data_IF_875835414523
#
_entry.id   IF_875835414523
#
_cell.length_a   1.000
_cell.length_b   1.000
_cell.length_c   1.000
_cell.angle_alpha   90.00
_cell.angle_beta   90.00
_cell.angle_gamma   90.00
#
_symmetry.space_group_name_H-M   'P 1'
#
loop_
_entity.id
_entity.type
_entity.pdbx_description
1 polymer ?
#
# COMPACT_ATOMS: atom_id res chain seq x y z
N UNK A 1 18.43 17.63 6.52
CA UNK A 1 18.18 17.32 5.35
C UNK A 1 16.89 17.15 4.54
N UNK A 2 17.11 17.82 3.60
CA UNK A 2 16.08 17.94 2.22
C UNK A 2 16.63 16.55 1.10
N UNK A 3 15.60 15.48 1.13
CA UNK A 3 15.88 14.24 0.63
C UNK A 3 14.94 14.88 -0.87
N UNK A 4 16.04 15.10 -1.29
CA UNK A 4 15.87 14.71 -3.43
C UNK A 4 15.17 13.59 -3.28
N UNK A 5 14.26 13.30 -3.56
CA UNK A 5 13.77 12.21 -4.48
C UNK A 5 13.20 12.59 -6.05
N UNK A 6 13.69 11.35 -7.06
CA UNK A 6 13.43 11.39 -8.27
C UNK A 6 12.11 10.44 -7.96
N UNK A 7 11.09 11.60 -8.47
CA UNK A 7 9.76 10.99 -8.86
C UNK A 7 8.97 11.12 -10.42
N UNK A 8 8.48 9.79 -10.49
CA UNK A 8 8.22 9.54 -12.24
C UNK A 8 6.40 10.00 -12.07
N UNK A 9 5.76 11.23 -12.39
CA UNK A 9 4.55 11.31 -12.78
C UNK A 9 4.06 11.01 -13.96
N UNK A 10 2.60 10.00 -13.86
CA UNK A 10 1.69 9.77 -15.27
C UNK A 10 0.45 10.00 -14.33
N UNK A 11 0.15 10.49 -15.42
CA UNK A 11 -1.43 10.46 -15.82
C UNK A 11 -2.55 10.54 -17.21
N UNK A 12 -3.31 10.28 -17.35
CA UNK A 12 -3.94 10.37 -18.89
C UNK A 12 -3.86 11.96 -18.94
N UNK A 13 -4.08 12.61 -18.10
CA UNK A 13 -4.07 14.25 -18.11
C UNK A 13 -3.21 14.81 -17.34
N UNK A 14 -2.28 15.45 -18.51
CA UNK A 14 -1.14 16.06 -18.65
C UNK A 14 -1.20 17.32 -17.58
N UNK A 15 -2.01 17.90 -18.00
CA UNK A 15 -2.57 19.23 -17.37
C UNK A 15 -2.25 18.87 -15.59
N UNK A 16 -2.93 18.01 -14.70
CA UNK A 16 -2.49 17.74 -13.58
C UNK A 16 -1.26 18.09 -13.28
N UNK A 17 -0.67 17.13 -13.78
CA UNK A 17 1.12 17.21 -13.51
C UNK A 17 1.30 18.55 -13.82
N UNK A 18 1.47 19.31 -15.11
CA UNK A 18 1.58 20.45 -14.86
C UNK A 18 1.01 21.60 -13.60
N UNK A 19 -0.10 21.21 -12.92
CA UNK A 19 -0.74 22.17 -12.28
C UNK A 19 -0.18 21.74 -10.98
N UNK A 20 0.07 20.55 -10.27
CA UNK A 20 0.59 20.45 -9.26
C UNK A 20 2.06 20.67 -8.94
N UNK A 21 2.79 20.74 -10.44
CA UNK A 21 3.99 20.85 -10.29
C UNK A 21 4.16 22.16 -10.39
N UNK A 22 3.93 22.83 -10.42
CA UNK A 22 3.67 24.62 -11.11
C UNK A 22 3.45 25.49 -10.38
N UNK A 23 3.84 26.92 -10.29
CA UNK A 23 4.15 27.72 -8.78
C UNK A 23 3.04 28.81 -9.95
N UNK A 24 2.24 28.41 -10.50
CA UNK A 24 0.91 29.23 -10.45
C UNK A 24 0.23 28.62 -10.50
N UNK A 25 -0.66 28.76 -9.37
CA UNK A 25 -1.23 28.05 -8.62
C UNK A 25 -2.79 28.50 -8.36
N UNK A 26 -2.91 29.24 -9.06
CA UNK A 26 -4.53 29.83 -8.87
C UNK A 26 -5.72 29.94 -9.79
N UNK A 27 -5.52 28.32 -10.84
CA UNK A 27 -6.68 27.67 -11.04
C UNK A 27 -7.70 26.35 -10.68
N UNK A 28 -6.99 25.56 -9.63
CA UNK A 28 -8.00 24.43 -9.10
C UNK A 28 -8.35 24.56 -8.07
N UNK A 29 -9.48 24.54 -7.85
CA UNK A 29 -10.64 24.49 -7.43
C UNK A 29 -10.20 22.38 -6.78
N UNK A 30 -9.23 21.98 -6.01
CA UNK A 30 -9.43 20.97 -5.66
C UNK A 30 -10.27 20.38 -4.19
N UNK A 31 -11.71 19.77 -4.85
CA UNK A 31 -12.20 18.76 -3.77
C UNK A 31 -11.96 17.73 -3.39
N UNK A 32 -11.67 17.23 -2.12
CA UNK A 32 -11.51 16.18 -1.67
C UNK A 32 -10.10 15.02 -2.47
N UNK A 33 -9.20 15.66 -1.37
CA UNK A 33 -7.76 15.00 -2.20
C UNK A 33 -7.51 13.82 -1.31
N UNK A 34 -7.41 12.68 -1.84
CA UNK A 34 -7.46 11.33 -1.42
C UNK A 34 -5.73 10.47 -2.37
N UNK A 35 -5.24 10.37 -1.05
CA UNK A 35 -3.38 9.42 -1.71
C UNK A 35 -4.20 8.28 -0.94
N UNK A 36 -3.50 7.59 -2.23
CA UNK A 36 -3.50 5.59 -1.78
C UNK A 36 -2.25 5.04 -1.84
N UNK A 37 -1.79 4.08 -1.17
CA UNK A 37 -0.31 3.63 -1.20
C UNK A 37 -0.52 2.13 -0.46
N UNK A 38 0.44 1.61 -0.73
CA UNK A 38 0.29 0.26 -0.04
C UNK A 38 1.70 -0.71 0.05
N UNK A 39 1.69 -1.47 0.83
CA UNK A 39 3.08 -2.01 1.34
C UNK A 39 2.52 -3.47 1.15
N UNK A 40 3.54 -4.45 0.74
CA UNK A 40 2.98 -5.93 0.42
C UNK A 40 3.48 -6.33 2.39
N UNK A 41 2.86 -7.13 2.75
CA UNK A 41 3.63 -8.04 4.01
C UNK A 41 4.29 -8.82 3.62
N UNK A 42 5.59 -8.94 4.04
CA UNK A 42 6.36 -9.97 3.69
C UNK A 42 7.38 -10.18 2.39
N UNK A 43 8.41 -11.23 2.54
CA UNK A 43 9.33 -10.86 1.09
C UNK A 43 8.57 -12.63 0.37
N UNK A 44 8.49 -12.96 -0.59
CA UNK A 44 7.95 -13.74 -1.07
C UNK A 44 8.82 -15.18 -0.37
N UNK A 45 10.18 -15.17 -0.62
CA UNK A 45 11.45 -16.06 0.43
C UNK A 45 10.43 -15.99 1.29
N UNK A 46 10.51 -14.93 2.05
CA UNK A 46 9.98 -15.17 3.74
C UNK A 46 8.31 -15.86 4.04
N UNK A 47 7.33 -15.90 2.53
CA UNK A 47 6.33 -16.23 2.63
C UNK A 47 6.92 -18.46 2.14
N UNK A 48 7.45 -18.23 1.31
CA UNK A 48 7.81 -19.61 0.83
C UNK A 48 8.36 -20.52 1.86
N UNK A 49 9.45 -19.65 3.01
CA UNK A 49 10.31 -20.88 4.05
C UNK A 49 9.15 -21.03 4.93
N UNK A 50 8.00 -20.39 4.91
CA UNK A 50 6.79 -20.99 5.69
C UNK A 50 5.76 -22.49 5.22
N UNK A 51 6.36 -22.00 3.97
CA UNK A 51 5.20 -23.30 3.32
C UNK A 51 6.04 -24.56 2.24
N UNK A 52 6.26 -25.64 3.03
CA UNK A 52 6.69 -26.68 2.59
C UNK A 52 5.37 -27.84 1.50
N UNK A 53 5.60 -27.70 0.59
CA UNK A 53 4.26 -28.61 -0.30
C UNK A 53 4.86 -30.15 -0.01
N UNK A 54 5.22 -30.62 0.58
CA UNK A 54 5.45 -31.92 1.25
C UNK A 54 4.93 -31.99 2.77
N UNK A 55 5.22 -31.12 3.36
CA UNK A 55 5.35 -31.09 4.67
C UNK A 55 4.43 -30.27 5.40
N UNK A 56 3.94 -29.44 4.41
CA UNK A 56 2.73 -28.67 5.27
C UNK A 56 2.96 -27.08 5.27
N UNK A 57 2.51 -26.34 6.14
CA UNK A 57 3.17 -25.55 6.41
C UNK A 57 3.90 -25.00 8.04
N UNK A 58 4.67 -24.54 8.04
CA UNK A 58 5.33 -23.93 9.51
C UNK A 58 5.26 -22.21 10.00
N UNK A 59 4.03 -22.55 10.76
CA UNK A 59 3.42 -21.12 11.35
C UNK A 59 4.48 -20.21 12.55
N UNK A 60 5.19 -21.11 12.93
CA UNK A 60 6.58 -20.44 13.71
C UNK A 60 7.53 -19.57 12.89
N UNK A 61 8.04 -20.03 11.54
CA UNK A 61 8.87 -19.45 10.79
C UNK A 61 8.24 -18.08 10.44
N UNK A 62 6.79 -18.42 10.34
CA UNK A 62 6.04 -17.02 9.70
C UNK A 62 5.75 -15.76 10.71
N UNK A 63 6.01 -16.61 12.15
CA UNK A 63 5.47 -15.92 13.28
C UNK A 63 6.88 -14.97 13.88
N UNK A 64 7.62 -15.29 13.79
CA UNK A 64 9.11 -15.43 14.22
C UNK A 64 10.48 -14.52 13.22
N UNK A 65 9.46 -14.12 11.87
CA UNK A 65 10.44 -13.72 10.99
C UNK A 65 10.07 -11.62 11.61
N UNK A 66 11.69 -11.46 11.23
CA UNK A 66 11.65 -9.67 11.73
C UNK A 66 11.23 -8.86 10.86
N UNK A 67 11.38 -7.79 11.13
CA UNK A 67 11.29 -6.82 9.40
C UNK A 67 12.27 -7.35 8.53
N UNK A 68 10.97 -7.30 7.12
CA UNK A 68 12.02 -7.81 5.66
C UNK A 68 12.88 -6.59 5.17
N UNK A 69 13.99 -6.44 4.50
CA UNK A 69 14.32 -5.42 3.66
C UNK A 69 13.28 -4.70 2.83
N UNK A 70 12.40 -5.44 2.42
CA UNK A 70 11.39 -4.93 1.24
C UNK A 70 10.26 -4.42 2.28
N UNK A 71 10.28 -4.72 3.44
CA UNK A 71 9.00 -3.65 4.08
C UNK A 71 9.47 -2.26 4.67
N UNK A 72 11.23 -2.64 5.19
CA UNK A 72 11.68 -1.05 5.59
C UNK A 72 12.12 -0.33 4.56
N UNK A 73 12.57 -0.90 3.67
CA UNK A 73 13.11 -0.25 2.57
C UNK A 73 11.74 0.93 1.96
N UNK A 74 10.95 -0.25 1.52
CA UNK A 74 9.85 0.42 0.85
C UNK A 74 8.91 1.89 2.12
N UNK A 75 8.48 1.56 3.25
CA UNK A 75 8.48 2.52 4.04
C UNK A 75 9.17 3.91 4.21
N UNK A 76 10.84 3.28 4.83
CA UNK A 76 11.60 4.01 4.38
C UNK A 76 11.39 5.26 3.18
N UNK A 77 11.12 4.93 2.36
CA UNK A 77 11.00 5.64 0.87
C UNK A 77 9.78 6.41 0.44
N UNK A 78 9.02 5.28 0.53
CA UNK A 78 7.57 6.30 0.62
C UNK A 78 6.66 6.87 1.48
N UNK A 79 6.76 6.93 2.65
CA UNK A 79 6.25 7.87 3.61
C UNK A 79 6.86 9.23 3.79
N UNK A 80 8.05 9.47 3.63
CA UNK A 80 8.48 10.88 3.01
C UNK A 80 8.09 11.96 1.79
N UNK A 81 8.09 11.00 0.85
CA UNK A 81 7.15 11.03 -0.17
C UNK A 81 5.51 11.42 -0.18
N UNK A 82 4.97 10.62 0.30
CA UNK A 82 3.47 10.88 0.85
C UNK A 82 3.17 12.07 2.01
N UNK A 83 4.00 12.28 3.07
CA UNK A 83 4.25 13.48 3.60
C UNK A 83 4.32 14.64 2.49
N UNK A 84 5.83 14.81 1.79
CA UNK A 84 5.88 15.99 1.07
C UNK A 84 4.58 15.84 0.17
N UNK A 85 3.99 15.54 -0.48
CA UNK A 85 2.67 15.27 -0.82
C UNK A 85 1.70 16.07 -0.19
N UNK A 86 1.52 15.11 0.86
CA UNK A 86 0.35 15.73 1.38
C UNK A 86 0.28 17.61 1.93
N UNK A 87 1.64 17.80 2.20
CA UNK A 87 2.05 19.31 2.88
C UNK A 87 1.97 19.88 1.52
N UNK A 88 2.14 19.72 0.52
CA UNK A 88 2.22 20.41 -0.82
C UNK A 88 0.61 20.86 -1.42
N UNK A 89 -0.36 19.58 -1.33
CA UNK A 89 -1.30 19.81 -1.56
C UNK A 89 -2.62 20.46 -0.29
N UNK A 90 -1.83 19.92 1.06
CA UNK A 90 -2.84 20.62 1.96
C UNK A 90 -2.89 22.23 1.88
N UNK A 91 -1.17 22.85 1.59
CA UNK A 91 -0.74 24.37 1.46
C UNK A 91 -1.84 24.92 0.19
N UNK A 92 -1.91 23.79 -0.91
CA UNK A 92 -2.91 24.79 -1.81
C UNK A 92 -4.22 25.08 -1.09
N UNK A 93 -4.76 23.70 -0.95
CA UNK A 93 -5.72 24.12 -0.07
C UNK A 93 -6.40 25.71 0.80
N UNK A 94 -5.34 25.58 1.41
CA UNK A 94 -5.04 26.96 2.64
C UNK A 94 -4.84 27.95 1.60
N UNK A 95 -4.10 28.45 0.79
CA UNK A 95 -4.24 29.71 0.20
C UNK A 95 -5.31 30.15 -0.40
N UNK A 96 -6.23 29.54 -1.29
CA UNK A 96 -7.52 29.50 -1.99
C UNK A 96 -8.45 30.42 -0.29
N UNK A 97 -8.17 30.10 0.15
CA UNK A 97 -8.93 30.67 1.51
C UNK A 97 -8.48 32.67 1.79
N UNK A 98 -8.14 32.93 1.10
CA UNK A 98 -7.85 34.29 1.07
C UNK A 98 -8.73 35.38 0.12
N UNK A 99 -9.92 34.57 -0.75
CA UNK A 99 -10.58 35.61 -0.71
C UNK A 99 -12.19 34.98 0.11
N UNK A 100 -12.48 36.07 0.42
CA UNK A 100 -14.32 35.97 1.03
C UNK A 100 -15.06 35.19 1.51
N UNK A 101 -14.49 33.87 1.52
CA UNK A 101 -15.52 32.31 1.23
C UNK A 101 -15.06 31.46 2.47
N UNK A 102 -15.57 32.45 3.11
CA UNK A 102 -15.50 32.05 5.13
C UNK A 102 -16.42 30.22 5.37
N UNK A 103 -16.70 29.73 4.73
CA UNK A 103 -17.24 28.54 4.67
C UNK A 103 -16.60 26.84 3.66
N UNK A 104 -15.60 27.16 3.06
CA UNK A 104 -15.16 25.46 2.54
C UNK A 104 -14.71 24.47 3.93
N UNK A 105 -15.07 24.12 4.65
CA UNK A 105 -15.09 22.70 5.59
C UNK A 105 -13.50 22.43 5.18
N UNK A 106 -12.62 22.95 6.94
CA UNK A 106 -11.13 22.56 6.84
C UNK A 106 -11.22 20.77 6.66
N UNK A 107 -11.19 20.10 5.35
CA UNK A 107 -11.56 18.71 5.65
C UNK A 107 -10.08 18.90 5.25
N UNK A 108 -9.52 17.81 6.18
CA UNK A 108 -7.82 17.34 6.02
C UNK A 108 -8.06 16.49 4.85
N UNK A 109 -6.73 16.04 4.47
CA UNK A 109 -6.41 15.26 2.87
C UNK A 109 -6.64 13.83 3.96
N UNK A 110 -7.51 13.00 2.55
CA UNK A 110 -7.56 11.55 3.27
C UNK A 110 -6.40 10.90 2.58
N UNK A 111 -5.80 9.81 3.55
CA UNK A 111 -4.70 8.93 3.05
C UNK A 111 -5.13 7.44 3.57
N UNK A 112 -5.24 6.84 2.68
CA UNK A 112 -5.46 5.35 2.46
C UNK A 112 -4.43 4.51 1.84
N UNK A 113 -3.88 3.95 3.17
CA UNK A 113 -3.59 2.89 3.32
C UNK A 113 -3.72 1.08 2.78
N UNK A 114 -2.96 1.00 1.46
CA UNK A 114 -3.89 -0.75 1.61
C UNK A 114 -2.79 -1.31 2.22
N UNK A 115 -2.85 -2.27 2.92
CA UNK A 115 -2.13 -3.05 3.51
C UNK A 115 -2.74 -4.65 3.30
N UNK A 116 -2.15 -5.63 2.37
CA UNK A 116 -2.84 -6.27 1.86
C UNK A 116 -2.98 -7.55 3.28
N UNK A 117 -4.33 -8.29 3.81
CA UNK A 117 -4.38 -9.68 4.66
C UNK A 117 -4.68 -10.52 3.82
N UNK A 118 -6.39 -10.58 3.61
CA UNK A 118 -6.81 -12.21 3.14
C UNK A 118 -5.79 -12.46 1.70
N UNK A 119 -5.21 -11.44 1.26
CA UNK A 119 -4.55 -11.77 -0.06
C UNK A 119 -3.38 -12.94 -0.56
N UNK A 120 -2.72 -13.53 0.89
CA UNK A 120 -1.89 -14.37 0.74
C UNK A 120 -2.45 -15.49 1.35
N UNK A 121 -4.01 -15.39 1.60
CA UNK A 121 -4.86 -17.31 1.51
C UNK A 121 -4.61 -18.06 -0.02
N UNK A 122 -4.14 -17.55 -0.58
CA UNK A 122 -3.93 -18.36 -2.31
C UNK A 122 -2.92 -19.56 -1.49
N UNK A 123 -1.66 -18.91 -0.79
CA UNK A 123 -0.58 -19.95 -0.48
C UNK A 123 -0.95 -21.01 0.40
N UNK A 124 -2.08 -21.19 1.19
CA UNK A 124 -2.49 -21.89 1.99
C UNK A 124 -3.61 -22.39 1.07
N UNK A 125 -4.39 -22.59 0.55
CA UNK A 125 -5.46 -23.09 0.02
C UNK A 125 -4.94 -23.98 -1.07
N UNK A 126 -3.56 -23.81 -1.52
CA UNK A 126 -3.09 -24.88 -2.19
C UNK A 126 -2.47 -25.81 -1.24
N UNK A 127 -2.35 -25.61 -0.83
CA UNK A 127 -2.32 -26.72 0.79
C UNK A 127 -2.87 -27.82 1.35
N UNK A 128 -4.00 -26.68 1.58
CA UNK A 128 -4.95 -27.32 2.11
C UNK A 128 -5.70 -28.13 0.51
N UNK A 129 -5.87 -27.86 -0.47
CA UNK A 129 -6.59 -28.84 -1.48
C UNK A 129 -5.44 -30.04 -1.91
N UNK A 130 -3.93 -29.87 -1.47
CA UNK A 130 -3.60 -31.11 -1.35
C UNK A 130 -3.23 -32.02 0.20
N UNK A 131 -4.21 -31.37 0.93
CA UNK A 131 -4.39 -32.15 2.12
C UNK A 131 -2.91 -32.19 2.77
N UNK A 132 -2.10 -31.33 2.14
CA UNK A 132 -0.90 -31.18 3.23
C UNK A 132 -0.82 -30.02 4.41
N UNK A 133 -2.01 -29.42 4.27
CA UNK A 133 -2.52 -28.46 6.21
C UNK A 133 -3.43 -29.07 6.47
N UNK A 134 -4.10 -28.43 7.80
CA UNK A 134 -5.24 -29.04 8.36
C UNK A 134 -6.12 -27.39 8.16
N UNK A 135 -6.72 -26.96 8.56
CA UNK A 135 -7.65 -26.28 8.46
C UNK A 135 -7.54 -25.20 9.80
N UNK A 136 -7.01 -25.87 10.89
CA UNK A 136 -6.30 -25.30 12.04
C UNK A 136 -5.15 -24.85 12.20
N UNK A 137 -4.24 -25.47 11.22
CA UNK A 137 -3.00 -25.18 10.62
C UNK A 137 -3.13 -23.67 9.69
N UNK A 138 -4.36 -23.86 8.94
CA UNK A 138 -4.06 -22.25 7.52
C UNK A 138 -4.75 -21.85 8.34
N UNK A 139 -5.89 -21.69 9.52
CA UNK A 139 -6.05 -20.38 10.44
C UNK A 139 -4.88 -19.66 11.44
N UNK A 140 -4.10 -20.19 11.65
CA UNK A 140 -3.11 -20.26 12.74
C UNK A 140 -2.07 -19.66 11.72
N UNK A 141 -1.74 -19.85 10.43
CA UNK A 141 -0.90 -18.87 9.52
C UNK A 141 -1.38 -17.85 9.27
N UNK A 142 -3.26 -17.72 8.48
CA UNK A 142 -3.41 -16.75 8.26
C UNK A 142 -3.46 -15.46 9.96
N UNK A 143 -4.14 -16.07 10.65
CA UNK A 143 -3.58 -15.33 12.22
C UNK A 143 -2.26 -14.11 11.84
N UNK A 144 -1.17 -15.07 11.71
CA UNK A 144 0.30 -14.86 11.35
C UNK A 144 0.14 -13.40 10.58
N UNK A 145 -0.38 -13.84 9.51
CA UNK A 145 -0.22 -12.66 8.72
C UNK A 145 -1.41 -11.32 8.90
N UNK A 146 -2.62 -11.46 9.84
CA UNK A 146 -3.51 -10.84 10.42
C UNK A 146 -2.58 -9.72 11.30
N UNK A 147 -1.76 -10.42 12.14
CA UNK A 147 -0.65 -10.07 13.39
C UNK A 147 0.24 -8.83 12.38
N UNK A 148 0.91 -9.48 11.34
CA UNK A 148 1.51 -9.08 10.33
C UNK A 148 0.95 -7.53 9.75
N UNK A 149 0.00 -7.89 9.33
CA UNK A 149 -0.98 -6.42 8.69
C UNK A 149 -0.88 -5.85 9.62
N UNK A 150 -1.42 -5.74 11.17
CA UNK A 150 -1.51 -5.12 11.56
C UNK A 150 -0.37 -3.86 12.58
N UNK A 151 0.63 -4.76 12.59
CA UNK A 151 1.92 -4.61 12.86
C UNK A 151 2.80 -3.35 11.53
N UNK A 152 2.41 -3.53 10.55
CA UNK A 152 3.01 -2.49 9.04
C UNK A 152 2.18 -1.77 9.23
N UNK A 153 0.86 -1.94 8.99
CA UNK A 153 -0.21 -1.03 8.96
C UNK A 153 0.26 0.14 10.32
N UNK A 154 0.93 -0.16 11.38
CA UNK A 154 0.74 0.84 12.16
C UNK A 154 2.10 1.38 12.19
N UNK A 155 3.27 0.38 11.69
CA UNK A 155 4.83 1.15 11.09
C UNK A 155 4.64 2.13 10.32
N UNK A 156 3.41 1.68 9.26
CA UNK A 156 4.51 2.66 8.31
C UNK A 156 2.91 4.04 8.52
N UNK A 157 2.06 3.87 9.16
CA UNK A 157 0.81 5.05 9.64
C UNK A 157 2.01 5.97 10.64
N UNK A 158 2.59 5.68 11.16
CA UNK A 158 3.70 5.68 12.42
C UNK A 158 4.62 6.85 11.94
N UNK A 159 5.03 6.18 11.03
CA UNK A 159 6.27 6.95 10.35
C UNK A 159 5.89 7.59 9.48
N UNK A 160 4.46 8.07 8.78
CA UNK A 160 4.38 8.76 7.56
C UNK A 160 3.91 10.33 8.74
N UNK A 161 2.98 9.68 9.92
CA UNK A 161 2.62 11.07 10.73
C UNK A 161 3.79 11.42 11.59
N UNK A 162 5.39 10.87 11.50
CA UNK A 162 6.69 11.50 11.93
C UNK A 162 7.06 12.50 10.88
N UNK A 163 7.05 11.66 9.65
CA UNK A 163 7.21 12.73 8.36
C UNK A 163 6.90 14.38 8.36
N UNK A 164 5.08 13.93 8.74
CA UNK A 164 4.17 14.76 8.60
C UNK A 164 4.67 16.00 9.53
N UNK A 165 4.57 15.48 11.13
CA UNK A 165 4.96 16.24 11.84
C UNK A 165 6.36 17.01 11.62
N UNK A 166 7.54 16.39 11.27
CA UNK A 166 8.92 16.83 10.85
C UNK A 166 8.82 17.98 10.12
N UNK A 167 8.04 18.16 8.40
CA UNK A 167 7.62 19.38 7.93
C UNK A 167 6.96 20.19 8.58
N UNK A 168 5.59 20.28 9.23
CA UNK A 168 4.80 21.28 9.61
C UNK A 168 4.28 21.31 10.89
N UNK A 169 4.97 20.72 12.15
CA UNK A 169 4.80 20.79 13.14
C UNK A 169 3.42 20.02 13.70
N UNK A 170 2.19 19.88 12.78
CA UNK A 170 0.91 19.27 13.48
C UNK A 170 1.01 17.79 12.30
N UNK A 171 0.33 16.63 13.27
CA UNK A 171 -0.34 15.92 12.36
C UNK A 171 -1.67 16.13 11.94
N UNK A 172 -2.18 17.32 12.04
CA UNK A 172 -3.77 16.96 11.53
C UNK A 172 -3.94 17.82 9.95
N UNK A 173 -3.11 17.48 9.46
CA UNK A 173 -2.76 18.07 8.01
C UNK A 173 -3.36 16.93 7.34
N UNK A 174 -3.40 15.35 7.75
CA UNK A 174 -3.96 14.64 6.92
C UNK A 174 -4.72 13.44 7.59
N UNK A 175 -5.90 13.12 7.14
CA UNK A 175 -6.56 11.38 7.74
C UNK A 175 -5.74 10.34 7.25
N UNK A 176 -4.94 9.72 8.20
CA UNK A 176 -4.65 8.21 7.74
C UNK A 176 -5.52 7.42 8.32
N UNK A 177 -5.96 6.37 6.96
CA UNK A 177 -6.88 5.11 7.10
C UNK A 177 -6.25 3.85 6.65
N UNK A 178 -6.29 3.27 7.26
CA UNK A 178 -6.27 1.53 6.65
C UNK A 178 -7.31 1.03 5.88
N UNK A 179 -7.29 0.49 5.16
CA UNK A 179 -7.99 0.01 4.34
C UNK A 179 -9.12 -1.30 4.74
N UNK A 180 -10.36 -0.81 5.01
CA UNK A 180 -11.42 -1.78 5.95
C UNK A 180 -11.47 -2.81 4.69
N UNK A 181 -12.06 -2.80 3.52
CA UNK A 181 -12.27 -3.18 2.82
C UNK A 181 -12.02 -4.81 2.36
N UNK A 182 -10.79 -5.02 2.72
CA UNK A 182 -10.40 -6.93 2.77
C UNK A 182 -10.76 -7.56 4.17
N UNK A 183 -11.21 -6.83 5.28
CA UNK A 183 -11.51 -7.24 6.82
C UNK A 183 -12.62 -8.02 6.16
N UNK A 184 -13.97 -7.97 5.55
CA UNK A 184 -15.37 -8.65 5.04
C UNK A 184 -14.86 -10.01 4.94
N UNK A 185 -13.64 -10.10 3.78
CA UNK A 185 -13.21 -11.19 3.34
C UNK A 185 -12.23 -11.86 4.10
N UNK A 186 -11.41 -11.06 4.73
CA UNK A 186 -10.93 -11.79 5.81
C UNK A 186 -11.68 -12.48 6.82
N UNK A 187 -12.44 -11.85 7.48
CA UNK A 187 -13.39 -12.62 8.55
C UNK A 187 -14.10 -13.66 7.80
N UNK A 188 -14.66 -14.03 6.59
CA UNK A 188 -15.30 -14.65 6.03
C UNK A 188 -14.23 -15.94 5.33
N UNK A 189 -13.40 -16.09 5.63
CA UNK A 189 -12.42 -17.29 5.03
C UNK A 189 -11.85 -17.62 6.89
N UNK A 190 -11.81 -16.64 7.41
CA UNK A 190 -11.02 -17.24 9.18
C UNK A 190 -12.28 -18.18 9.34
N UNK A 191 -13.70 -17.57 9.23
CA UNK A 191 -15.34 -17.68 9.73
C UNK A 191 -15.31 -19.58 8.96
N UNK A 192 -14.87 -19.27 7.79
CA UNK A 192 -15.15 -21.13 7.08
C UNK A 192 -13.52 -21.86 7.74
N UNK A 193 -12.67 -21.37 7.73
CA UNK A 193 -11.67 -22.56 8.43
C UNK A 193 -11.93 -22.99 9.82
N UNK A 194 -12.35 -21.73 10.85
CA UNK A 194 -12.47 -21.88 12.03
C UNK A 194 -14.23 -23.15 12.42
N UNK A 195 -14.64 -23.34 11.17
CA UNK A 195 -15.83 -24.41 11.62
C UNK A 195 -15.10 -25.70 10.13
N UNK A 196 -13.80 -25.69 10.41
CA UNK A 196 -13.27 -26.98 9.81
C UNK A 196 -13.81 -27.11 7.97
N UNK A 197 -14.27 -26.18 7.55
CA UNK A 197 -14.55 -25.90 6.12
C UNK A 197 -13.65 -25.26 5.09
N UNK A 198 -13.77 -25.61 4.16
CA UNK A 198 -12.70 -25.28 2.91
C UNK A 198 -13.48 -23.48 2.83
N UNK A 199 -12.84 -22.53 2.68
CA UNK A 199 -13.76 -21.07 2.00
C UNK A 199 -14.15 -21.21 1.10
N UNK A 200 -15.37 -20.57 0.47
CA UNK A 200 -15.63 -20.68 -0.87
C UNK A 200 -15.94 -19.32 -1.89
N UNK A 201 -15.00 -19.53 -2.88
CA UNK A 201 -14.94 -17.82 -3.77
C UNK A 201 -16.44 -17.82 -3.97
N UNK A 202 -17.24 -18.04 -4.41
CA UNK A 202 -18.79 -18.23 -4.75
C UNK A 202 -19.41 -17.42 -3.37
N UNK A 203 -19.50 -17.58 -1.95
CA UNK A 203 -19.63 -17.18 -0.92
C UNK A 203 -18.88 -15.75 -0.74
N UNK A 204 -18.02 -15.89 -0.98
CA UNK A 204 -17.07 -14.44 -0.52
C UNK A 204 -17.61 -13.34 -1.48
N UNK A 205 -17.56 -13.59 -2.89
CA UNK A 205 -18.33 -13.12 -4.11
C UNK A 205 -19.68 -12.79 -3.82
N UNK A 206 -20.76 -13.04 -2.73
CA UNK A 206 -21.84 -12.86 -2.70
C UNK A 206 -22.20 -12.19 -1.93
N UNK A 207 -21.35 -12.49 -0.67
CA UNK A 207 -20.88 -11.55 0.39
C UNK A 207 -20.57 -10.07 0.36
N UNK A 208 -19.59 -9.61 -0.43
CA UNK A 208 -19.17 -8.73 -0.93
C UNK A 208 -20.06 -7.80 -1.94
N UNK A 209 -20.83 -8.34 -2.79
CA UNK A 209 -21.97 -7.81 -3.27
C UNK A 209 -23.27 -7.63 -2.45
N UNK A 210 -24.04 -8.11 -1.87
CA UNK A 210 -24.26 -7.62 -0.61
C UNK A 210 -23.92 -6.78 0.80
N UNK A 211 -22.72 -6.88 1.22
CA UNK A 211 -22.40 -6.10 2.25
C UNK A 211 -21.58 -4.79 1.73
N UNK A 212 -21.29 -4.65 0.80
CA UNK A 212 -20.55 -3.80 0.05
C UNK A 212 -20.48 -2.77 -1.14
N UNK A 213 -21.47 -1.62 -1.08
CA UNK A 213 -21.76 -1.40 -2.38
C UNK A 213 -21.29 -0.66 -2.84
N UNK A 214 -20.51 -0.51 -2.93
CA UNK A 214 -18.98 0.10 -3.73
C UNK A 214 -18.16 -1.11 -4.55
N UNK A 215 -18.10 -1.93 -3.76
CA UNK A 215 -17.65 -3.01 -4.17
C UNK A 215 -18.46 -3.71 -5.94
N UNK A 216 -19.94 -3.97 -5.02
CA UNK A 216 -21.20 -4.40 -6.18
C UNK A 216 -21.15 -3.27 -7.46
N UNK A 217 -20.70 -2.13 -7.37
CA UNK A 217 -20.82 -1.64 -8.41
C UNK A 217 -19.80 -1.95 -9.21
N UNK A 218 -18.16 -1.45 -8.65
CA UNK A 218 -17.40 -1.94 -9.13
C UNK A 218 -17.53 -3.56 -9.84
N UNK A 219 -17.73 -4.35 -9.38
CA UNK A 219 -17.71 -5.68 -10.34
C UNK A 219 -18.65 -5.50 -11.19
N UNK A 220 -20.14 -4.73 -11.24
CA UNK A 220 -20.35 -4.72 -12.53
C UNK A 220 -19.66 -4.11 -13.83
N UNK A 221 -18.77 -3.43 -13.27
CA UNK A 221 -17.71 -2.63 -14.26
C UNK A 221 -16.68 -3.49 -14.95
N UNK A 222 -16.29 -4.30 -13.81
CA UNK A 222 -15.22 -5.71 -14.45
C UNK A 222 -15.59 -6.46 -15.36
N UNK A 223 -15.12 -6.40 -16.79
CA UNK A 223 -15.53 -7.53 -17.59
C UNK A 223 -15.74 -9.09 -17.40
N UNK A 224 -16.48 -9.77 -17.47
CA UNK A 224 -16.91 -11.11 -17.47
C UNK A 224 -15.37 -12.02 -17.40
N UNK A 225 -15.06 -11.76 -18.67
CA UNK A 225 -13.43 -12.43 -18.86
C UNK A 225 -12.27 -12.47 -17.76
N UNK A 226 -12.45 -11.34 -17.00
CA UNK A 226 -11.53 -10.36 -16.01
C UNK A 226 -12.34 -10.58 -14.43
N UNK A 227 -13.40 -11.15 -14.44
CA UNK A 227 -13.76 -12.12 -13.15
C UNK A 227 -12.73 -12.94 -12.46
N UNK A 228 -13.41 -12.82 -10.81
CA UNK A 228 -12.22 -13.70 -10.29
C UNK A 228 -12.87 -14.82 -10.04
N UNK A 229 -11.89 -16.02 -10.66
CA UNK A 229 -11.77 -17.55 -10.89
C UNK A 229 -11.75 -17.92 -9.66
N UNK A 230 -10.37 -17.53 -9.23
CA UNK A 230 -9.99 -18.33 -8.11
C UNK A 230 -9.26 -17.08 -7.01
N UNK A 231 -9.28 -17.12 -5.42
CA UNK A 231 -8.42 -16.25 -4.28
C UNK A 231 -7.60 -15.03 -5.27
N UNK A 232 -6.45 -15.90 -6.47
CA UNK A 232 -5.26 -15.54 -7.01
C UNK A 232 -5.81 -14.37 -7.51
N UNK A 233 -6.79 -14.50 -8.64
CA UNK A 233 -7.71 -13.43 -9.26
C UNK A 233 -8.58 -12.36 -8.23
N UNK A 234 -9.00 -12.76 -7.45
CA UNK A 234 -9.93 -11.71 -6.51
C UNK A 234 -8.76 -10.85 -5.70
N UNK A 235 -7.40 -11.77 -5.26
CA UNK A 235 -6.44 -10.78 -4.49
C UNK A 235 -6.06 -9.66 -5.74
N UNK A 236 -5.93 -9.98 -6.45
CA UNK A 236 -5.47 -8.99 -7.59
C UNK A 236 -6.50 -7.72 -7.99
N UNK A 237 -7.67 -8.39 -7.84
CA UNK A 237 -9.02 -7.89 -8.60
C UNK A 237 -8.90 -6.49 -7.14
N UNK A 238 -8.47 -6.64 -5.87
CA UNK A 238 -8.54 -6.51 -4.87
C UNK A 238 -8.00 -4.82 -4.74
N UNK A 239 -6.25 -4.93 -5.30
CA UNK A 239 -5.65 -4.04 -5.29
C UNK A 239 -6.16 -2.78 -6.55
N UNK A 240 -6.72 -3.18 -7.46
CA UNK A 240 -7.68 -2.32 -8.61
C UNK A 240 -8.42 -1.87 -7.74
N UNK A 241 -9.49 -2.51 -7.16
CA UNK A 241 -10.84 -1.97 -6.28
C UNK A 241 -10.32 -0.81 -5.59
N UNK A 242 -9.31 -1.46 -4.47
CA UNK A 242 -9.02 -0.57 -3.80
C UNK A 242 -8.36 1.11 -4.16
N UNK A 243 -8.06 1.29 -5.53
CA UNK A 243 -7.53 2.13 -6.04
C UNK A 243 -8.57 3.44 -6.11
N UNK A 244 -9.70 2.28 -7.03
CA UNK A 244 -10.91 3.32 -7.54
C UNK A 244 -11.74 2.79 -6.81
N UNK A 245 -12.12 2.58 -5.39
CA UNK A 245 -13.13 3.05 -4.21
C UNK A 245 -13.95 3.54 -3.78
N UNK A 246 -12.64 4.97 -3.85
CA UNK A 246 -13.25 6.49 -3.48
C UNK A 246 -13.90 7.04 -4.28
N UNK A 247 -13.71 6.68 -5.71
CA UNK A 247 -14.26 7.00 -6.92
C UNK A 247 -15.72 6.55 -6.60
N UNK A 248 -16.40 5.34 -6.32
CA UNK A 248 -17.91 4.73 -6.28
C UNK A 248 -18.23 5.10 -5.12
N UNK A 249 -17.29 5.38 -3.92
CA UNK A 249 -18.34 5.57 -2.45
C UNK A 249 -18.79 7.47 -2.66
N UNK A 250 -18.06 8.11 -3.40
CA UNK A 250 -18.95 9.64 -3.94
C UNK A 250 -19.43 10.05 -3.64
N UNK A 251 -20.68 9.43 -3.95
CA UNK A 251 -22.04 10.19 -4.19
C UNK A 251 -23.51 9.64 -3.25
N UNK A 252 -22.84 8.77 -2.16
CA UNK A 252 -24.01 7.62 -1.45
C UNK A 252 -23.97 7.76 0.25
N UNK A 253 -22.92 8.69 0.57
CA UNK A 253 -22.14 7.86 1.81
C UNK A 253 -22.90 9.18 2.85
N UNK A 254 -24.21 10.03 3.31
CA UNK A 254 -24.19 10.04 4.64
C UNK A 254 -23.24 9.98 5.66
N UNK A 255 -22.88 8.39 5.97
CA UNK A 255 -22.60 7.72 7.37
C UNK A 255 -21.47 8.05 7.74
N UNK A 256 -20.33 8.93 6.96
CA UNK A 256 -19.55 9.34 7.96
C UNK A 256 -19.69 10.50 8.81
N UNK A 257 -20.14 10.39 10.04
CA UNK A 257 -21.00 11.18 10.76
C UNK A 257 -20.31 12.22 10.79
N UNK A 258 -20.57 13.56 10.95
CA UNK A 258 -21.19 14.78 11.18
C UNK A 258 -21.96 15.79 9.91
N UNK A 259 -23.04 16.32 10.86
CA UNK A 259 -24.58 16.50 10.12
C UNK A 259 -24.45 17.46 9.50
N UNK A 260 -25.28 17.37 8.62
CA UNK A 260 -26.38 18.67 7.78
C UNK A 260 -25.15 19.68 7.10
N UNK A 261 -24.82 19.88 6.04
CA UNK A 261 -24.47 20.41 5.10
C UNK A 261 -24.44 19.62 3.72
N UNK A 262 -25.94 19.61 3.25
CA UNK A 262 -25.69 19.93 1.30
C UNK A 262 -26.02 21.19 1.15
N UNK A 263 -24.58 21.77 1.09
CA UNK A 263 -24.64 22.78 0.37
C UNK A 263 -24.30 22.30 -0.93
N UNK A 264 -25.80 22.69 -1.53
CA UNK A 264 -25.31 22.98 -3.78
C UNK A 264 -24.67 23.55 -3.59
N UNK A 265 -23.42 23.20 -3.92
CA UNK A 265 -22.29 24.07 -4.86
C UNK A 265 -22.81 24.14 -6.06
N UNK A 266 -23.37 25.19 -6.19
CA UNK A 266 -23.97 26.20 -7.46
C UNK A 266 -22.74 25.66 -8.44
N UNK A 267 -22.78 24.87 -9.80
CA UNK A 267 -21.95 25.60 -11.02
C UNK A 267 -20.46 25.72 -11.02
N UNK A 268 -19.56 25.11 -9.95
CA UNK A 268 -18.14 25.05 -10.13
C UNK A 268 -17.28 23.77 -10.30
N UNK A 269 -16.81 23.31 -11.66
CA UNK A 269 -16.11 22.86 -12.11
C UNK A 269 -15.01 21.98 -10.89
N UNK A 270 -14.99 21.55 -9.70
CA UNK A 270 -14.44 21.48 -9.05
C UNK A 270 -13.75 19.93 -8.82
N UNK A 271 -12.58 19.49 -8.97
CA UNK A 271 -11.71 18.04 -9.58
C UNK A 271 -11.93 17.45 -8.47
N UNK A 272 -12.07 16.51 -8.37
CA UNK A 272 -11.47 15.02 -7.51
C UNK A 272 -10.54 14.34 -8.09
N UNK A 273 -9.30 14.27 -7.04
CA UNK A 273 -7.81 13.71 -7.79
C UNK A 273 -7.63 12.67 -6.69
N UNK A 274 -7.50 12.00 -7.14
CA UNK A 274 -6.95 10.19 -6.78
C UNK A 274 -5.48 10.47 -6.81
N UNK A 275 -4.29 10.20 -5.91
CA UNK A 275 -3.08 10.15 -5.95
C UNK A 275 -2.84 8.60 -5.82
N UNK A 276 -1.94 7.96 -6.63
CA UNK A 276 -1.30 6.89 -6.26
C UNK A 276 0.03 7.00 -6.02
N UNK A 277 0.71 6.34 -5.15
CA UNK A 277 1.69 6.30 -4.86
C UNK A 277 2.49 4.89 -4.60
N UNK A 278 3.57 3.94 -5.32
CA UNK A 278 4.03 3.34 -5.10
C UNK A 278 4.99 2.57 -6.16
N UNK A 279 5.57 1.92 -6.35
CA UNK A 279 6.48 1.38 -7.39
C UNK A 279 6.19 0.86 -8.76
N UNK A 280 6.63 1.47 -9.69
CA UNK A 280 6.91 1.41 -10.94
C UNK A 280 6.29 -0.30 -11.60
N UNK A 281 6.45 -1.31 -10.99
CA UNK A 281 5.79 -2.98 -11.65
C UNK A 281 4.28 -2.76 -10.62
N UNK A 282 3.98 -2.04 -10.20
CA UNK A 282 2.38 -1.63 -10.00
C UNK A 282 1.47 -1.38 -10.92
N UNK A 283 2.16 -0.67 -12.16
CA UNK A 283 1.53 -0.10 -13.36
C UNK A 283 0.42 -0.87 -13.68
N UNK A 284 0.55 -2.15 -13.64
CA UNK A 284 -0.59 -2.69 -14.13
C UNK A 284 -1.80 -2.69 -13.52
N UNK A 285 -1.61 -2.34 -12.41
CA UNK A 285 -3.31 -2.30 -11.50
C UNK A 285 -3.22 -1.03 -11.44
N UNK A 286 -2.86 0.08 -11.94
CA UNK A 286 -3.13 1.58 -11.94
C UNK A 286 -3.74 1.43 -13.58
N UNK A 287 -2.89 1.06 -14.34
CA UNK A 287 -3.42 0.68 -16.03
C UNK A 287 -4.98 0.79 -16.11
N UNK A 288 -5.21 -0.86 -15.13
CA UNK A 288 -6.55 -0.95 -14.71
C UNK A 288 -7.53 -0.51 -14.24
N UNK A 289 -7.49 0.11 -13.15
CA UNK A 289 -7.92 1.36 -12.54
C UNK A 289 -8.58 2.41 -13.35
N UNK A 290 -7.20 3.27 -13.89
CA UNK A 290 -8.05 3.89 -15.33
C UNK A 290 -8.67 3.37 -16.23
N UNK A 291 -8.93 2.70 -16.78
CA UNK A 291 -10.06 1.46 -17.66
C UNK A 291 -11.19 1.53 -17.46
N UNK A 292 -11.57 1.44 -15.69
CA UNK A 292 -12.73 1.70 -14.93
C UNK A 292 -12.91 3.00 -14.46
N UNK A 293 -12.14 3.50 -14.57
CA UNK A 293 -12.44 5.09 -13.79
C UNK A 293 -13.06 5.94 -15.18
N UNK A 294 -12.26 5.55 -16.28
CA UNK A 294 -12.75 5.73 -17.92
C UNK A 294 -14.06 5.35 -17.82
N UNK A 295 -14.65 4.35 -17.50
CA UNK A 295 -15.97 3.97 -17.47
C UNK A 295 -16.90 4.71 -16.79
N UNK A 296 -16.87 4.56 -15.71
CA UNK A 296 -17.34 5.54 -14.53
C UNK A 296 -17.59 7.25 -15.31
N UNK A 297 -16.81 7.78 -15.42
CA UNK A 297 -16.77 9.00 -16.32
C UNK A 297 -17.73 8.80 -17.15
N UNK A 298 -17.85 8.15 -17.69
CA UNK A 298 -18.97 7.92 -18.94
C UNK A 298 -20.68 7.19 -18.77
N UNK A 299 -20.18 7.19 -17.19
CA UNK A 299 -21.42 6.17 -16.48
C UNK A 299 -22.63 7.95 -15.42
N UNK A 300 -23.69 8.35 -16.39
CA UNK A 300 -24.56 9.44 -16.13
C UNK A 300 -25.07 9.45 -14.09
N UNK A 301 -24.85 8.19 -13.86
CA UNK A 301 -24.85 7.86 -12.31
C UNK A 301 -23.84 8.74 -11.08
N UNK A 302 -22.67 8.96 -12.57
CA UNK A 302 -21.02 9.52 -11.30
C UNK A 302 -20.75 10.83 -12.51
N UNK A 303 -21.27 11.69 -12.60
CA UNK A 303 -21.25 12.98 -13.06
C UNK A 303 -19.41 13.37 -13.00
N UNK A 304 -18.97 13.44 -11.53
CA UNK A 304 -18.12 13.54 -11.17
C UNK A 304 -17.16 12.69 -10.22
N UNK A 305 -16.03 12.06 -11.34
CA UNK A 305 -15.57 10.73 -11.47
C UNK A 305 -13.77 11.59 -11.01
N UNK A 306 -13.06 11.53 -10.43
CA UNK A 306 -11.86 12.02 -9.95
C UNK A 306 -10.91 11.53 -10.88
N UNK A 307 -9.61 12.36 -11.18
CA UNK A 307 -8.85 12.23 -12.11
C UNK A 307 -7.57 11.18 -11.44
N UNK A 308 -7.46 10.32 -11.87
CA UNK A 308 -6.14 9.17 -11.46
C UNK A 308 -4.70 10.05 -12.11
N UNK A 309 -3.64 10.52 -10.69
CA UNK A 309 -2.62 10.37 -10.93
C UNK A 309 -1.87 9.77 -10.24
N UNK A 310 -0.46 9.03 -10.84
CA UNK A 310 0.18 7.84 -10.38
C UNK A 310 1.72 8.70 -10.10
N UNK A 311 2.00 8.13 -9.37
CA UNK A 311 3.60 8.77 -8.69
C UNK A 311 4.44 7.60 -8.54
N UNK A 312 5.35 7.00 -9.39
CA UNK A 312 6.39 6.01 -9.06
C UNK A 312 7.56 6.64 -8.40
N UNK A 313 8.03 5.84 -7.34
CA UNK A 313 9.07 5.86 -6.37
C UNK A 313 10.37 5.18 -7.06
N UNK A 314 11.51 6.19 -7.28
CA UNK A 314 12.69 5.79 -7.45
C UNK A 314 13.52 4.55 -6.48
N UNK A 315 13.27 3.42 -6.78
CA UNK A 315 14.20 2.35 -6.50
C UNK A 315 15.88 3.02 -5.79
N UNK A 316 16.27 2.68 -4.53
CA UNK A 316 17.18 2.71 -4.45
C UNK A 316 18.21 1.22 -3.47
N UNK A 317 17.64 0.05 -3.87
CA UNK A 317 18.30 -1.09 -3.43
C UNK A 317 17.61 -1.76 -4.83
N UNK A 318 18.51 -2.13 -5.40
CA UNK A 318 19.21 -3.16 -6.39
C UNK A 318 19.50 -4.31 -6.38
N UNK A 319 18.54 -5.63 -7.12
CA UNK A 319 18.49 -7.17 -6.73
C UNK A 319 19.45 -7.45 -7.87
N UNK A 320 20.52 -8.05 -8.20
CA UNK A 320 20.81 -8.44 -9.37
C UNK A 320 21.09 -7.51 -10.64
N UNK A 321 20.92 -6.26 -10.15
CA UNK A 321 21.40 -5.03 -11.22
C UNK A 321 19.65 -4.97 -11.88
N UNK A 322 18.46 -5.57 -11.89
CA UNK A 322 17.41 -5.70 -12.02
C UNK A 322 17.40 -6.40 -13.66
N UNK A 323 18.47 -7.91 -14.09
CA UNK A 323 18.64 -8.54 -15.21
C UNK A 323 17.16 -8.97 -15.36
N UNK A 324 16.22 -9.45 -14.58
CA UNK A 324 15.45 -10.19 -14.19
C UNK A 324 14.37 -9.87 -13.98
N UNK A 325 14.08 -8.26 -13.89
CA UNK A 325 13.12 -7.62 -13.63
C UNK A 325 12.23 -8.16 -11.96
N UNK A 326 13.97 -8.31 -11.41
CA UNK A 326 14.20 -8.93 -10.12
C UNK A 326 13.34 -7.42 -9.06
N UNK A 327 12.94 -7.38 -8.03
CA UNK A 327 12.41 -6.71 -6.86
C UNK A 327 12.82 -7.37 -5.53
N UNK A 328 12.69 -6.55 -4.46
CA UNK A 328 12.70 -6.66 -3.14
C UNK A 328 11.37 -7.63 -2.65
N UNK A 329 10.51 -7.64 -3.25
CA UNK A 329 9.06 -8.07 -2.56
C UNK A 329 9.41 -9.47 -3.20
N UNK A 330 10.11 -10.30 -4.52
CA UNK A 330 10.55 -11.14 -5.18
C UNK A 330 11.97 -12.15 -4.13
N UNK A 331 13.24 -11.32 -4.51
CA UNK A 331 14.25 -11.53 -4.20
C UNK A 331 14.77 -11.17 -2.68
N UNK A 332 13.85 -10.50 -2.37
CA UNK A 332 14.34 -10.27 -0.70
C UNK A 332 15.42 -11.01 -0.18
N UNK A 333 16.85 -10.78 0.76
CA UNK A 333 17.37 -11.94 1.20
C UNK A 333 16.82 -12.16 2.47
N UNK A 334 16.13 -11.34 3.24
CA UNK A 334 15.64 -11.42 4.43
C UNK A 334 14.76 -13.27 4.45
N UNK A 335 14.92 -14.08 5.59
CA UNK A 335 15.72 -13.48 6.75
C UNK A 335 17.05 -13.29 6.70
N UNK A 336 17.53 -13.99 6.00
CA UNK A 336 19.08 -14.61 5.62
C UNK A 336 19.90 -12.86 5.96
N UNK A 337 20.98 -12.95 7.17
CA UNK A 337 21.85 -11.84 6.82
C UNK A 337 23.22 -11.67 5.62
N UNK A 338 22.37 -10.16 4.78
CA UNK A 338 23.42 -9.99 4.06
C UNK A 338 24.79 -9.77 3.92
N UNK A 339 25.65 -10.54 3.47
CA UNK A 339 26.93 -10.18 3.56
C UNK A 339 27.23 -8.84 2.46
N UNK A 340 27.94 -8.41 3.67
CA UNK A 340 28.65 -6.96 2.42
C UNK A 340 29.51 -7.29 1.56
N UNK A 341 29.28 -7.24 0.16
CA UNK A 341 30.26 -7.01 -0.55
C UNK A 341 31.31 -5.85 -0.47
N UNK A 342 32.37 -6.36 -0.28
CA UNK A 342 33.49 -5.66 0.00
C UNK A 342 33.31 -4.81 -1.54
N UNK A 343 33.85 -3.43 -1.31
CA UNK A 343 33.91 -2.80 -2.55
C UNK A 343 34.85 -3.39 -3.72
N UNK A 344 34.78 -4.26 -5.05
CA UNK A 344 35.25 -4.96 -6.32
C UNK A 344 37.09 -3.84 -6.42
N UNK A 345 37.98 -3.71 -4.95
CA UNK A 345 39.34 -2.52 -5.51
C UNK A 345 39.93 -3.88 -6.74
N UNK A 346 40.05 -3.50 -8.04
CA UNK A 346 40.73 -4.24 -9.35
C UNK A 346 41.90 -4.01 -8.50
N UNK A 347 42.63 -4.92 -7.39
CA UNK A 347 44.14 -5.18 -7.87
C UNK A 347 43.93 -6.87 -6.92
N UNK A 348 44.87 -7.39 -7.71
CA UNK A 348 45.20 -8.60 -7.46
C UNK A 348 44.75 -9.58 -6.14
N UNK A 349 45.29 -10.63 -6.25
CA UNK A 349 45.30 -11.75 -5.75
C UNK A 349 46.91 -11.53 -4.43
N UNK A 350 46.20 -11.38 -3.05
CA UNK A 350 46.94 -12.59 -2.37
C UNK A 350 46.66 -12.82 -1.04
N UNK A 351 46.62 -14.19 -0.87
CA UNK A 351 45.71 -15.40 -0.19
C UNK A 351 46.07 -15.53 1.29
N UNK A 352 45.32 -15.83 1.86
CA UNK A 352 45.66 -15.57 3.54
C UNK A 352 45.29 -14.53 4.71
N UNK A 353 43.62 -14.45 4.80
CA UNK A 353 43.89 -13.86 6.45
C UNK A 353 42.30 -14.52 6.84
N UNK A 354 42.16 -14.87 7.86
CA UNK A 354 41.07 -15.38 8.78
C UNK A 354 39.61 -14.85 8.22
N UNK A 355 38.89 -15.99 8.89
CA UNK A 355 37.06 -15.65 8.71
C UNK A 355 36.81 -14.70 9.76
N UNK A 356 37.01 -13.68 9.25
CA UNK A 356 36.44 -12.46 9.43
C UNK A 356 34.84 -12.54 9.38
N UNK A 357 34.51 -12.15 10.98
CA UNK A 357 32.77 -12.43 11.14
C UNK A 357 32.16 -11.30 10.46
N UNK A 358 31.64 -11.87 8.59
CA UNK A 358 31.13 -10.74 8.59
C UNK A 358 29.77 -10.87 9.61
N UNK A 359 30.13 -9.69 9.84
CA UNK A 359 28.20 -9.28 10.65
C UNK A 359 27.53 -9.00 9.32
N UNK A 360 26.57 -9.35 9.39
CA UNK A 360 25.75 -9.52 8.08
C UNK A 360 25.20 -8.47 8.52
N UNK A 361 24.29 -7.70 6.97
CA UNK A 361 23.66 -6.24 7.06
C UNK A 361 22.34 -6.90 7.52
N UNK A 362 21.37 -6.65 8.66
CA UNK A 362 20.13 -6.66 8.96
C UNK A 362 19.29 -5.27 8.00
N UNK A 363 17.89 -5.77 7.96
CA UNK A 363 17.27 -4.91 7.32
C UNK A 363 16.83 -3.05 7.48
N UNK A 364 17.62 -2.72 8.98
CA UNK A 364 17.51 -1.66 9.48
C UNK A 364 18.43 -0.98 9.34
N UNK A 365 19.71 -1.89 8.92
CA UNK A 365 21.47 -1.44 8.61
C UNK A 365 21.73 -0.94 7.36
N UNK A 366 20.74 -1.48 6.90
CA UNK A 366 20.48 -1.24 5.10
C UNK A 366 19.85 0.13 5.32
N UNK A 367 18.83 0.22 5.84
CA UNK A 367 17.94 1.44 5.54
C UNK A 367 18.97 2.71 6.52
N UNK A 368 19.66 2.23 7.30
CA UNK A 368 20.84 3.44 8.32
C UNK A 368 21.85 3.69 7.13
N UNK A 369 22.22 2.62 5.90
CA UNK A 369 23.17 3.21 5.13
C UNK A 369 22.50 4.31 3.89
N UNK A 370 21.21 3.91 3.60
CA UNK A 370 20.39 4.25 2.31
C UNK A 370 19.80 5.94 2.70
N UNK A 371 19.14 5.71 3.95
CA UNK A 371 18.29 6.68 4.24
C UNK A 371 18.77 7.54 5.27
N UNK A 372 19.78 6.97 6.64
CA UNK A 372 20.22 7.62 7.60
C UNK A 372 20.00 7.40 8.61
N UNK A 373 20.84 7.69 10.06
CA UNK A 373 21.08 6.78 11.19
C UNK A 373 19.52 7.32 11.53
N UNK A 374 18.88 8.47 11.13
CA UNK A 374 17.35 9.00 12.49
C UNK A 374 16.32 8.10 11.80
N UNK A 375 16.16 8.37 10.39
CA UNK A 375 15.35 7.01 9.93
C UNK A 375 15.44 5.56 10.64
N UNK A 376 16.47 5.21 10.32
CA UNK A 376 16.75 3.18 10.94
C UNK A 376 16.19 3.46 12.23
N UNK A 377 16.92 4.58 13.17
CA UNK A 377 16.57 4.87 14.32
C UNK A 377 14.76 4.89 15.07
N UNK A 378 14.27 5.23 13.96
CA UNK A 378 12.77 5.90 14.45
C UNK A 378 12.04 4.26 14.06
N UNK A 379 12.48 3.96 12.70
CA UNK A 379 11.40 2.89 12.44
C UNK A 379 12.25 1.44 13.41
N UNK A 380 12.81 1.40 13.99
CA UNK A 380 13.57 0.38 15.14
C UNK A 380 12.85 0.58 15.87
N UNK A 381 12.89 1.61 16.63
CA UNK A 381 11.53 2.19 17.70
C UNK A 381 10.10 1.83 17.43
N UNK A 382 9.60 1.88 16.55
CA UNK A 382 8.66 1.66 15.76
C UNK A 382 8.30 0.49 15.51
N UNK A 383 9.37 -0.45 14.76
CA UNK A 383 9.24 -2.15 14.99
C UNK A 383 9.17 -2.39 16.25
N UNK A 384 10.13 -2.11 17.17
CA UNK A 384 9.87 -2.60 19.00
C UNK A 384 8.61 -2.68 19.63
N UNK A 385 7.85 -1.33 19.25
CA UNK A 385 6.79 -1.32 19.55
C UNK A 385 5.39 -1.94 19.06
N UNK A 386 5.67 -2.40 18.50
CA UNK A 386 4.21 -3.80 18.06
C UNK A 386 5.09 -4.94 17.90
N UNK A 387 6.52 -5.24 18.46
CA UNK A 387 6.75 -6.66 18.83
C UNK A 387 7.30 -6.92 17.39
N UNK A 388 7.81 -6.72 16.66
CA UNK A 388 8.49 -6.61 15.18
C UNK A 388 10.03 -6.57 15.70
N UNK A 389 10.77 -7.46 16.22
CA UNK A 389 11.94 -7.53 16.48
C UNK A 389 12.74 -7.89 15.53
N UNK A 390 14.06 -7.31 15.09
CA UNK A 390 14.95 -7.48 13.95
C UNK A 390 16.30 -8.22 14.63
#
# INVERSE_FOLDING_TARGET
>A
MVSTQYLHFSSPTPQIISQIVSSKRDSLKLQNLTIVSGVCLFSMRALQSSIDKCRGINVKRLQNIGPTLYEMEYIARSAPVIADLAVLLGETGRRSKNGNSRAQSNRPLTLCLDVPSFHYYQSVDDCLQSHSCTFQEALQWLNAVEKRHEQISHIFRSYINHELSRRCGSSEVCDIRVSPAANLVCSTIHDALARGTRPSLHHVLHMLNEKEPAWATFFRLVPEKEKPHDFRSLGYLFYVFHVVRQALIGNNDETCGHGNDILSVDGGDAARLLISVDDSVERRVYSRAQKILKKIRASHEYPVTPNLLEVYLCRRVFIDGNAKGSNLYLDDPSPELMAPEAPRSVHTYTRHDAPSKSSGLNSLAVVKRIYGADTAAILQELCAEVGLHA
#
